data_IF_774559789887
#
_entry.id   IF_774559789887
#
_cell.length_a   1.000
_cell.length_b   1.000
_cell.length_c   1.000
_cell.angle_alpha   90.00
_cell.angle_beta   90.00
_cell.angle_gamma   90.00
#
_symmetry.space_group_name_H-M   'P 1'
#
loop_
_entity.id
_entity.type
_entity.pdbx_description
1 polymer ?
#
# COMPACT_ATOMS: atom_id res chain seq x y z
N UNK A 1 26.83 22.04 -8.75
CA UNK A 1 25.71 22.07 -7.89
C UNK A 1 24.26 21.31 -8.23
N UNK A 2 23.54 20.74 -7.54
CA UNK A 2 22.08 20.47 -7.91
C UNK A 2 21.14 21.50 -8.73
N UNK A 3 20.66 21.08 -9.52
CA UNK A 3 19.87 22.38 -10.37
C UNK A 3 17.95 22.48 -8.77
N UNK A 4 18.42 23.71 -8.67
CA UNK A 4 17.19 24.29 -7.14
C UNK A 4 15.71 23.41 -7.55
N UNK A 5 15.29 22.87 -6.44
CA UNK A 5 14.17 22.38 -6.61
C UNK A 5 14.21 20.36 -7.54
N UNK A 6 14.86 20.42 -7.51
CA UNK A 6 15.20 18.89 -8.51
C UNK A 6 15.20 17.93 -7.22
N UNK A 7 15.92 17.99 -5.87
CA UNK A 7 15.84 17.30 -4.66
C UNK A 7 14.28 16.57 -4.56
N UNK A 8 13.49 17.60 -4.38
CA UNK A 8 12.16 18.00 -3.78
C UNK A 8 11.30 17.09 -4.68
N UNK A 9 11.44 17.61 -6.18
CA UNK A 9 10.59 16.86 -7.19
C UNK A 9 11.40 15.43 -7.22
N UNK A 10 12.52 14.64 -7.23
CA UNK A 10 12.60 13.42 -7.48
C UNK A 10 12.41 12.80 -6.32
N UNK A 11 12.09 12.91 -4.76
CA UNK A 11 11.24 12.70 -3.49
C UNK A 11 10.25 12.58 -3.47
N UNK A 12 8.93 13.56 -4.39
CA UNK A 12 7.90 13.38 -4.48
C UNK A 12 7.38 12.50 -5.68
N UNK A 13 8.22 11.88 -6.52
CA UNK A 13 8.13 10.93 -7.73
C UNK A 13 8.44 9.95 -6.74
N UNK A 14 9.72 9.67 -6.03
CA UNK A 14 9.81 8.51 -5.23
C UNK A 14 9.01 7.96 -4.06
N UNK A 15 8.19 9.09 -3.31
CA UNK A 15 6.72 8.96 -2.67
C UNK A 15 5.27 8.39 -3.26
N UNK A 16 5.67 8.54 -4.30
CA UNK A 16 4.19 7.82 -5.18
C UNK A 16 5.24 6.97 -5.96
N UNK A 17 6.08 6.75 -6.07
CA UNK A 17 6.07 5.26 -6.52
C UNK A 17 6.49 4.26 -5.46
N UNK A 18 6.46 4.55 -4.40
CA UNK A 18 6.74 4.06 -2.96
C UNK A 18 5.26 3.37 -2.62
N UNK A 19 4.32 4.59 -2.51
CA UNK A 19 2.95 4.50 -2.32
C UNK A 19 1.97 2.85 -2.85
N UNK A 20 2.40 3.62 -4.69
CA UNK A 20 2.11 2.01 -5.16
C UNK A 20 2.43 0.96 -5.49
N UNK A 21 3.86 0.99 -4.94
CA UNK A 21 4.50 -0.40 -4.63
C UNK A 21 4.01 -1.17 -3.60
N UNK A 22 3.72 -0.59 -2.69
CA UNK A 22 2.89 -1.19 -1.16
C UNK A 22 1.73 -1.26 -1.55
N UNK A 23 0.66 -0.92 -2.34
CA UNK A 23 -0.75 -1.20 -3.03
C UNK A 23 0.05 -2.65 -3.79
N UNK A 24 0.63 -2.62 -4.49
CA UNK A 24 0.92 -4.04 -5.24
C UNK A 24 1.57 -5.16 -4.65
N UNK A 25 2.31 -4.67 -3.40
CA UNK A 25 2.86 -5.77 -2.68
C UNK A 25 1.32 -6.45 -1.92
N UNK A 26 0.68 -5.04 -1.08
CA UNK A 26 -0.69 -5.94 -0.52
C UNK A 26 -1.29 -7.11 -1.18
N UNK A 27 -1.64 -6.77 -2.68
CA UNK A 27 -2.04 -7.58 -3.22
C UNK A 27 -1.69 -8.79 -3.72
N UNK A 28 -0.09 -8.27 -4.16
CA UNK A 28 0.75 -9.78 -4.80
C UNK A 28 0.45 -10.97 -3.07
N UNK A 29 1.31 -10.54 -1.84
CA UNK A 29 1.01 -10.91 -1.00
C UNK A 29 -0.61 -11.68 -0.20
N UNK A 30 -1.36 -11.60 -1.09
CA UNK A 30 -2.57 -11.84 -0.67
C UNK A 30 -3.04 -12.81 -1.68
N UNK A 31 -2.82 -13.04 -2.91
CA UNK A 31 -2.82 -14.00 -4.06
C UNK A 31 -2.54 -14.45 -4.99
N UNK A 32 -0.85 -13.63 -4.59
CA UNK A 32 -0.03 -14.30 -5.61
C UNK A 32 0.74 -15.88 -5.28
N UNK A 33 1.83 -16.20 -5.43
CA UNK A 33 2.52 -17.28 -5.34
C UNK A 33 3.43 -17.43 -3.78
N UNK A 34 2.98 -16.68 -3.46
CA UNK A 34 4.29 -16.02 -2.11
C UNK A 34 3.48 -15.07 -1.38
N UNK A 35 2.92 -15.71 -0.45
CA UNK A 35 2.16 -15.26 0.59
C UNK A 35 2.94 -15.21 2.04
N UNK A 36 2.18 -14.60 2.79
CA UNK A 36 2.98 -14.18 4.07
C UNK A 36 2.48 -14.88 5.46
N UNK A 37 2.96 -14.96 6.23
CA UNK A 37 2.75 -16.02 7.63
C UNK A 37 1.63 -14.87 8.53
N UNK A 38 1.96 -14.08 8.56
CA UNK A 38 0.69 -12.88 9.12
C UNK A 38 -0.70 -13.37 8.89
N UNK A 39 -0.92 -13.23 7.19
CA UNK A 39 -2.17 -13.74 6.80
C UNK A 39 -2.70 -15.37 6.82
N UNK A 40 -1.83 -16.71 6.23
CA UNK A 40 -1.85 -17.66 6.74
C UNK A 40 -1.25 -18.77 7.47
N UNK A 41 -1.30 -18.31 8.54
CA UNK A 41 -1.19 -18.59 10.11
C UNK A 41 -2.73 -18.28 10.84
N UNK A 42 -3.27 -17.64 10.30
CA UNK A 42 -5.04 -17.11 10.80
C UNK A 42 -5.52 -18.42 10.90
N UNK A 43 -5.82 -19.10 11.99
CA UNK A 43 -6.38 -20.22 12.05
C UNK A 43 -8.26 -19.86 11.75
N UNK A 44 -8.91 -18.82 12.10
CA UNK A 44 -10.73 -18.84 11.79
C UNK A 44 -10.28 -18.07 10.45
N UNK A 45 -11.06 -18.84 9.77
CA UNK A 45 -11.07 -18.99 8.09
C UNK A 45 -11.79 -17.69 7.48
N UNK A 46 -12.91 -17.25 8.33
CA UNK A 46 -13.27 -16.15 8.20
C UNK A 46 -12.67 -14.94 8.51
N UNK A 47 -12.25 -14.91 9.49
CA UNK A 47 -11.30 -13.80 10.27
C UNK A 47 -9.99 -13.77 8.47
N UNK A 48 -9.19 -14.64 8.47
CA UNK A 48 -8.34 -14.74 6.84
C UNK A 48 -9.22 -14.25 6.01
N UNK A 49 -10.41 -14.85 5.49
CA UNK A 49 -10.79 -14.56 4.65
C UNK A 49 -11.17 -12.62 4.48
N UNK A 50 -11.17 -12.57 5.76
CA UNK A 50 -11.84 -10.99 5.73
C UNK A 50 -10.61 -9.59 5.67
N UNK A 51 -9.14 -10.12 6.41
CA UNK A 51 -8.07 -10.08 5.94
C UNK A 51 -8.19 -9.63 4.72
N UNK A 52 -7.84 -11.14 4.04
CA UNK A 52 -7.52 -11.11 2.83
C UNK A 52 -8.03 -9.89 1.56
N UNK A 53 -9.74 -9.80 1.79
CA UNK A 53 -10.43 -8.97 1.20
C UNK A 53 -9.82 -7.18 1.03
N UNK A 54 -9.59 -6.90 2.55
CA UNK A 54 -9.23 -5.82 3.03
C UNK A 54 -7.87 -5.52 2.45
N UNK A 55 -6.87 -6.45 2.53
CA UNK A 55 -5.92 -6.27 2.05
C UNK A 55 -5.75 -6.29 0.36
N UNK A 56 -6.34 -6.83 -0.41
CA UNK A 56 -7.03 -6.45 -1.93
C UNK A 56 -7.38 -5.09 -1.85
N UNK A 57 -8.42 -5.26 -1.22
CA UNK A 57 -9.08 -3.62 -1.43
C UNK A 57 -8.53 -2.38 -1.29
N UNK A 58 -7.24 -2.38 -0.25
CA UNK A 58 -6.73 -1.37 0.42
C UNK A 58 -5.55 -1.17 -0.79
N UNK A 59 -4.81 -2.61 -1.46
CA UNK A 59 -4.12 -2.65 -1.98
C UNK A 59 -4.24 -1.66 -3.23
N UNK A 60 -5.63 -2.41 -4.16
CA UNK A 60 -6.24 -1.48 -5.64
C UNK A 60 -6.33 0.20 -5.15
N UNK A 61 -6.87 0.47 -4.00
CA UNK A 61 -6.92 1.79 -3.96
C UNK A 61 -5.75 2.74 -3.66
N UNK A 62 -4.69 1.98 -2.96
CA UNK A 62 -3.42 2.56 -2.88
C UNK A 62 -2.61 2.61 -4.43
N UNK A 63 -2.36 2.31 -5.14
CA UNK A 63 -2.14 1.77 -6.49
C UNK A 63 -2.79 2.89 -7.37
N UNK A 64 -3.80 3.14 -6.88
CA UNK A 64 -4.95 4.03 -7.61
C UNK A 64 -4.87 5.44 -7.32
N UNK A 65 -4.40 5.64 -5.83
CA UNK A 65 -4.65 7.33 -5.61
C UNK A 65 -3.06 7.88 -4.96
N UNK A 66 -1.88 6.21 -5.20
CA UNK A 66 -0.57 7.03 -5.10
C UNK A 66 -0.42 8.41 -5.40
N UNK A 67 -1.04 9.11 -6.34
CA UNK A 67 -0.25 10.25 -7.00
C UNK A 67 -1.08 11.36 -5.86
N UNK A 68 -2.16 11.46 -5.37
CA UNK A 68 -2.62 12.10 -4.46
C UNK A 68 -2.82 11.69 -3.06
N UNK A 69 -1.49 11.12 -2.71
CA UNK A 69 -0.99 11.07 -0.91
C UNK A 69 0.29 11.88 -0.80
N UNK A 70 -0.10 13.14 -0.36
CA UNK A 70 1.42 14.16 -0.37
C UNK A 70 1.78 13.40 1.09
N UNK A 71 1.53 12.80 2.26
CA UNK A 71 2.45 12.97 3.49
C UNK A 71 1.93 11.28 3.84
N UNK A 72 3.09 11.05 4.94
CA UNK A 72 2.52 10.05 5.76
C UNK A 72 1.39 9.89 6.74
N UNK A 73 1.08 10.77 6.87
CA UNK A 73 -0.16 11.07 7.96
C UNK A 73 -1.35 10.92 6.76
N UNK A 74 -1.47 11.60 5.56
CA UNK A 74 -2.45 11.27 4.71
C UNK A 74 -2.89 9.47 4.33
N UNK A 75 -1.34 8.76 4.42
CA UNK A 75 -1.52 7.42 4.32
C UNK A 75 -2.05 7.01 5.41
N UNK A 76 -1.44 7.18 6.24
CA UNK A 76 -2.50 6.59 7.79
C UNK A 76 -3.99 6.99 7.94
N UNK A 77 -4.04 8.01 7.25
CA UNK A 77 -5.62 8.49 6.89
C UNK A 77 -6.47 7.31 5.88
N UNK A 78 -5.62 7.21 5.02
CA UNK A 78 -6.21 6.17 3.94
C UNK A 78 -6.40 4.78 4.67
N UNK A 79 -5.55 4.31 5.10
CA UNK A 79 -5.35 3.05 5.86
C UNK A 79 -6.64 3.06 6.49
N UNK A 80 -6.46 3.66 7.31
CA UNK A 80 -7.81 3.43 8.54
C UNK A 80 -9.32 3.81 7.53
N UNK A 81 -9.50 4.20 6.57
CA UNK A 81 -10.90 4.57 6.10
C UNK A 81 -10.91 3.12 5.18
N UNK A 82 -9.60 2.35 5.09
CA UNK A 82 -10.38 0.97 4.25
C UNK A 82 -10.55 0.00 5.32
N UNK A 83 -9.84 0.46 6.46
CA UNK A 83 -10.07 -0.70 8.00
C UNK A 83 -11.68 -1.23 8.07
#
# INVERSE_FOLDING_TARGET
MAWPGYASAFLKKVWADAVGFCGTELIRRSVGLSHVADIDTIQDEAMRHECLRHAITLGKALIVIAGRIDSVDELIARIRQYG
#
